data_IF_087817285603
#
_entry.id   IF_087817285603
#
_cell.length_a   1.000
_cell.length_b   1.000
_cell.length_c   1.000
_cell.angle_alpha   90.00
_cell.angle_beta   90.00
_cell.angle_gamma   90.00
#
_symmetry.space_group_name_H-M   'P 1'
#
loop_
_entity.id
_entity.type
_entity.pdbx_description
1 polymer ?
#
# COMPACT_ATOMS: atom_id res chain seq x y z
N UNK A 1 21.33 -40.10 17.61
CA UNK A 1 21.87 -39.52 16.42
C UNK A 1 21.36 -39.81 15.48
N UNK A 2 21.06 -40.80 14.93
CA UNK A 2 20.67 -41.28 13.71
C UNK A 2 19.00 -41.05 13.78
N UNK A 3 18.05 -41.75 15.35
CA UNK A 3 17.00 -41.19 15.18
C UNK A 3 16.14 -39.67 14.82
N UNK A 4 17.38 -38.93 15.56
CA UNK A 4 16.76 -36.97 15.17
C UNK A 4 16.67 -37.05 13.46
N UNK A 5 17.72 -37.43 12.99
CA UNK A 5 18.05 -37.10 11.54
C UNK A 5 17.00 -37.68 10.76
N UNK A 6 16.53 -38.87 11.13
CA UNK A 6 15.54 -39.14 10.18
C UNK A 6 13.96 -37.93 10.28
N UNK A 7 13.99 -37.85 11.98
CA UNK A 7 12.71 -36.91 12.16
C UNK A 7 13.06 -35.62 11.46
N UNK A 8 13.75 -35.10 11.50
CA UNK A 8 14.12 -33.49 10.87
C UNK A 8 13.60 -33.57 9.14
N UNK A 9 14.56 -35.13 8.22
CA UNK A 9 14.41 -35.06 6.94
C UNK A 9 12.50 -34.89 7.06
N UNK A 10 11.97 -36.18 7.64
CA UNK A 10 10.56 -36.06 7.41
C UNK A 10 9.86 -34.90 7.96
N UNK A 11 9.90 -34.13 9.05
CA UNK A 11 9.87 -33.25 8.95
C UNK A 11 9.43 -31.88 7.33
N UNK A 12 10.83 -31.99 7.05
CA UNK A 12 11.71 -31.00 5.72
C UNK A 12 10.92 -31.73 4.75
N UNK A 13 10.42 -32.74 4.67
CA UNK A 13 9.09 -33.18 2.90
C UNK A 13 7.61 -32.92 3.50
N UNK A 14 7.61 -33.27 4.62
CA UNK A 14 6.20 -32.57 4.90
C UNK A 14 5.69 -31.44 4.30
N UNK A 15 6.75 -30.64 4.97
CA UNK A 15 7.22 -28.82 4.75
C UNK A 15 6.86 -28.62 3.03
N UNK A 16 7.72 -29.35 2.09
CA UNK A 16 7.91 -29.68 0.72
C UNK A 16 6.64 -30.18 0.31
N UNK A 17 6.00 -30.79 0.81
CA UNK A 17 4.69 -31.76 0.19
C UNK A 17 3.39 -30.74 0.40
N UNK A 18 3.44 -29.97 1.99
CA UNK A 18 2.74 -28.87 1.76
C UNK A 18 2.82 -28.12 0.66
N UNK A 19 2.19 -28.00 -0.34
CA UNK A 19 1.86 -27.19 -1.29
C UNK A 19 1.39 -25.67 -0.91
N UNK A 20 1.84 -24.71 -0.22
CA UNK A 20 0.91 -23.68 0.31
C UNK A 20 0.65 -22.96 -1.64
N UNK A 21 -0.75 -23.35 -1.62
CA UNK A 21 -1.29 -22.30 -2.46
C UNK A 21 -1.29 -20.85 -1.96
N UNK A 22 -0.17 -20.45 -2.89
CA UNK A 22 -0.17 -18.84 -2.19
C UNK A 22 -0.95 -18.39 -3.57
N UNK A 23 -2.57 -17.97 -3.41
CA UNK A 23 -3.51 -17.04 -3.77
C UNK A 23 -2.84 -16.37 -3.50
N UNK A 24 -2.32 -15.80 -5.18
CA UNK A 24 -1.68 -14.59 -5.90
C UNK A 24 -3.39 -14.10 -6.13
N UNK A 25 -3.77 -12.46 -5.70
CA UNK A 25 -5.00 -12.14 -6.46
C UNK A 25 -5.11 -12.29 -7.78
N UNK A 26 -5.88 -12.63 -8.16
CA UNK A 26 -6.40 -13.00 -9.57
C UNK A 26 -7.27 -12.23 -9.65
N UNK A 27 -7.26 -10.60 -10.28
CA UNK A 27 -8.71 -9.71 -10.50
C UNK A 27 -8.62 -10.05 -11.86
N UNK A 28 -9.29 -11.13 -12.77
CA UNK A 28 -9.94 -11.18 -13.96
C UNK A 28 -10.23 -9.41 -14.76
N UNK A 29 -10.15 -8.81 -14.01
CA UNK A 29 -10.28 -7.52 -14.36
C UNK A 29 -10.05 -6.18 -13.53
N UNK A 30 -8.74 -6.01 -13.85
CA UNK A 30 -7.93 -4.97 -13.28
C UNK A 30 -8.58 -3.30 -14.14
N UNK A 31 -8.99 -3.77 -15.16
CA UNK A 31 -9.58 -2.65 -16.20
C UNK A 31 -10.90 -2.25 -16.09
N UNK A 32 -11.46 -2.87 -15.11
CA UNK A 32 -12.81 -2.04 -15.24
C UNK A 32 -13.05 -0.68 -14.78
N UNK A 33 -13.28 0.37 -15.73
CA UNK A 33 -13.36 1.49 -15.96
C UNK A 33 -14.67 1.83 -15.74
N UNK A 34 -15.68 1.31 -15.81
CA UNK A 34 -16.90 1.80 -15.73
C UNK A 34 -17.01 2.29 -13.87
N UNK A 35 -16.94 3.43 -13.84
CA UNK A 35 -16.79 4.44 -12.58
C UNK A 35 -15.43 5.13 -12.63
N UNK A 36 -14.38 5.01 -13.19
CA UNK A 36 -13.29 6.19 -13.43
C UNK A 36 -13.57 6.97 -14.48
N UNK A 37 -15.25 7.87 -14.37
CA UNK A 37 -15.45 8.74 -15.40
C UNK A 37 -14.37 10.47 -15.51
N UNK A 38 -13.85 10.24 -14.22
CA UNK A 38 -12.84 11.52 -13.77
C UNK A 38 -11.26 11.58 -14.03
N UNK A 39 -10.67 10.11 -14.65
CA UNK A 39 -9.58 9.95 -14.51
C UNK A 39 -9.12 9.82 -16.35
N UNK A 40 -8.75 11.43 -16.63
CA UNK A 40 -7.67 11.62 -17.87
C UNK A 40 -6.71 11.17 -18.02
N UNK A 41 -6.38 10.11 -18.86
CA UNK A 41 -4.61 10.03 -18.96
C UNK A 41 -3.96 11.32 -19.71
N UNK A 42 -3.81 12.09 -18.82
CA UNK A 42 -3.15 13.67 -19.09
C UNK A 42 -1.40 13.25 -18.73
N UNK A 43 -0.01 13.85 -19.05
CA UNK A 43 0.93 13.67 -18.82
C UNK A 43 1.47 14.63 -17.83
N UNK A 44 1.85 13.28 -16.79
CA UNK A 44 2.35 14.46 -15.48
C UNK A 44 3.60 15.36 -15.60
N UNK A 45 3.84 15.69 -17.22
CA UNK A 45 4.78 16.28 -17.09
C UNK A 45 4.09 17.84 -17.42
N UNK A 46 3.46 17.76 -18.31
CA UNK A 46 2.14 19.30 -18.23
C UNK A 46 1.63 19.70 -17.41
N UNK A 47 0.47 18.46 -16.43
CA UNK A 47 0.07 18.58 -15.67
C UNK A 47 0.47 17.77 -14.27
N UNK A 48 1.75 18.53 -12.85
CA UNK A 48 2.59 18.62 -12.39
C UNK A 48 1.38 17.90 -11.32
N UNK A 49 1.81 16.63 -10.67
CA UNK A 49 0.92 16.84 -9.53
C UNK A 49 1.84 16.95 -7.93
N UNK A 50 1.47 17.61 -6.94
CA UNK A 50 1.81 17.19 -5.81
C UNK A 50 1.62 15.64 -4.68
N UNK A 51 2.53 15.21 -4.86
CA UNK A 51 2.89 13.53 -3.91
C UNK A 51 3.11 13.42 -2.69
N UNK A 52 2.27 14.01 -1.44
CA UNK A 52 2.89 14.09 -0.16
C UNK A 52 2.87 12.79 0.30
N UNK A 53 3.92 12.32 0.93
CA UNK A 53 4.10 10.68 1.83
C UNK A 53 3.43 11.03 3.47
N UNK A 54 2.58 10.02 3.67
CA UNK A 54 2.00 10.10 4.99
C UNK A 54 2.75 8.89 5.57
N UNK A 55 2.77 7.91 5.13
CA UNK A 55 3.37 6.72 5.77
C UNK A 55 4.57 5.62 5.15
N UNK A 56 5.74 5.39 5.47
CA UNK A 56 6.75 4.98 4.52
C UNK A 56 7.80 4.30 5.90
N UNK A 57 8.44 3.50 5.32
CA UNK A 57 9.29 2.57 6.05
C UNK A 57 10.34 3.54 6.52
N UNK A 58 10.63 4.82 5.86
CA UNK A 58 11.96 5.60 5.90
C UNK A 58 11.16 7.19 6.09
N UNK A 59 11.60 7.62 7.48
CA UNK A 59 10.91 9.57 7.26
C UNK A 59 11.66 10.05 6.12
N UNK A 60 10.87 10.83 4.97
CA UNK A 60 11.44 11.80 4.22
C UNK A 60 11.19 13.39 4.73
N UNK A 61 9.69 12.83 5.16
CA UNK A 61 10.04 14.90 5.69
C UNK A 61 9.77 14.41 7.15
N UNK A 62 11.02 15.46 8.02
CA UNK A 62 11.01 16.29 9.12
C UNK A 62 9.64 16.00 9.82
N UNK A 63 9.56 15.28 11.50
CA UNK A 63 8.83 15.91 12.05
C UNK A 63 7.75 14.52 11.98
N UNK A 64 7.56 13.90 10.76
CA UNK A 64 6.88 12.17 10.82
C UNK A 64 7.27 10.83 11.51
N UNK A 65 6.56 10.38 11.46
CA UNK A 65 7.02 8.80 12.11
C UNK A 65 7.00 7.74 11.14
N UNK A 66 8.10 7.03 10.64
CA UNK A 66 8.32 5.55 10.11
C UNK A 66 7.59 4.63 10.95
N UNK A 67 7.35 3.86 9.96
CA UNK A 67 7.17 2.27 10.39
C UNK A 67 7.19 1.55 8.98
N UNK A 68 6.66 -0.04 9.22
CA UNK A 68 6.13 -0.37 8.06
C UNK A 68 5.16 -0.74 7.77
N UNK A 69 5.03 -0.03 5.96
CA UNK A 69 3.74 0.40 5.62
C UNK A 69 3.90 1.37 4.46
N UNK A 70 2.62 1.62 3.88
CA UNK A 70 2.88 2.50 2.69
C UNK A 70 2.03 3.79 2.88
N UNK A 71 1.42 5.22 2.50
CA UNK A 71 0.49 5.80 1.91
C UNK A 71 1.05 7.40 1.73
N UNK A 72 0.74 7.74 0.87
CA UNK A 72 0.61 8.74 -0.02
C UNK A 72 -0.29 9.51 -0.36
N UNK A 73 -0.55 10.70 -0.09
CA UNK A 73 -1.72 12.12 -0.69
C UNK A 73 -1.42 12.35 -2.07
N UNK A 74 -2.04 12.75 -3.42
CA UNK A 74 -2.04 12.89 -4.90
C UNK A 74 -3.08 13.85 -4.67
N UNK A 75 -2.24 15.13 -5.14
CA UNK A 75 -3.20 16.32 -5.58
C UNK A 75 -2.52 17.14 -6.79
N UNK A 76 -3.32 18.13 -7.12
CA UNK A 76 -2.96 18.25 -8.72
C UNK A 76 -4.22 17.79 -9.74
N UNK A 77 -4.64 16.16 -9.51
CA UNK A 77 -5.38 15.57 -10.73
C UNK A 77 -7.02 16.53 -10.56
N UNK A 78 -8.16 15.46 -11.25
CA UNK A 78 -9.30 16.17 -11.05
C UNK A 78 -10.20 15.90 -10.05
N UNK A 79 -9.13 15.00 -9.08
CA UNK A 79 -9.53 14.05 -7.83
C UNK A 79 -8.61 14.40 -6.58
N UNK A 80 -8.27 14.53 -5.76
CA UNK A 80 -7.74 13.75 -4.15
C UNK A 80 -7.67 12.46 -4.06
N UNK A 81 -6.28 12.00 -4.23
CA UNK A 81 -6.46 10.70 -3.71
C UNK A 81 -5.09 10.08 -2.51
N UNK A 82 -6.06 9.55 -2.12
CA UNK A 82 -5.29 8.84 -0.83
C UNK A 82 -5.18 7.73 -1.36
N UNK A 83 -3.85 6.84 -1.45
CA UNK A 83 -3.11 5.66 -1.75
C UNK A 83 -2.80 5.24 -0.71
N UNK A 84 -3.47 4.27 0.03
CA UNK A 84 -3.21 3.56 1.40
C UNK A 84 -3.40 4.29 2.56
N UNK A 85 -3.47 3.26 3.34
CA UNK A 85 -3.39 3.95 5.31
C UNK A 85 -2.14 3.64 6.20
N UNK A 86 -1.30 2.47 5.32
CA UNK A 86 0.06 2.08 6.39
C UNK A 86 -1.09 1.18 7.30
N UNK A 87 0.22 0.39 7.92
CA UNK A 87 -0.46 -0.66 8.81
C UNK A 87 -1.06 0.06 10.80
N UNK A 88 -0.95 0.63 10.82
CA UNK A 88 -0.92 2.04 12.07
C UNK A 88 -2.39 3.14 11.88
N UNK A 89 -3.15 3.03 12.36
CA UNK A 89 -4.18 4.26 12.64
C UNK A 89 -3.80 5.31 13.50
N UNK A 90 -3.12 4.97 14.66
CA UNK A 90 -2.58 6.27 15.52
C UNK A 90 -1.83 6.93 14.52
N UNK A 91 -0.72 6.25 14.04
CA UNK A 91 0.68 6.48 13.20
C UNK A 91 0.09 7.49 11.95
N UNK A 92 -1.11 6.88 11.20
CA UNK A 92 -1.09 7.19 9.74
C UNK A 92 -1.97 8.59 10.41
N UNK A 93 -2.72 8.83 11.22
CA UNK A 93 -3.62 10.11 12.00
C UNK A 93 -2.49 11.06 12.51
N UNK A 94 -1.90 11.31 13.00
CA UNK A 94 -0.51 11.57 13.88
C UNK A 94 0.39 12.09 12.64
N UNK A 95 0.54 11.46 11.31
CA UNK A 95 1.49 11.91 10.31
C UNK A 95 0.42 12.72 9.14
N UNK A 96 -0.77 12.71 9.25
CA UNK A 96 -1.61 13.27 8.34
C UNK A 96 -1.77 14.76 8.98
N UNK A 97 -2.32 14.35 10.10
CA UNK A 97 -2.35 15.96 10.96
C UNK A 97 -1.64 16.88 10.74
N UNK A 98 -0.11 16.11 10.98
CA UNK A 98 1.12 17.01 10.81
C UNK A 98 1.12 17.33 9.19
N UNK A 99 0.74 16.63 8.04
CA UNK A 99 1.01 17.18 6.69
C UNK A 99 0.12 18.22 6.97
N UNK A 100 -0.36 18.61 7.65
CA UNK A 100 -1.58 19.40 8.24
C UNK A 100 -2.96 19.21 6.41
N UNK A 101 -3.00 18.02 6.53
CA UNK A 101 -3.74 17.54 5.59
C UNK A 101 -5.52 17.51 5.98
N UNK A 102 -6.38 18.01 4.97
CA UNK A 102 -7.54 17.38 5.93
C UNK A 102 -8.79 16.25 4.75
N UNK A 103 -8.78 15.36 6.27
CA UNK A 103 -9.64 14.56 5.29
C UNK A 103 -11.18 14.26 4.55
N UNK A 104 -11.33 15.95 4.29
CA UNK A 104 -12.55 15.84 4.08
C UNK A 104 -12.54 16.43 2.53
N UNK A 105 -11.00 16.29 2.02
CA UNK A 105 -10.75 16.90 1.12
C UNK A 105 -10.23 15.86 -0.18
N UNK A 106 -9.87 14.58 0.51
CA UNK A 106 -10.29 13.29 0.00
C UNK A 106 -11.14 12.82 -0.90
N UNK A 107 -11.07 12.62 -2.19
CA UNK A 107 -12.35 12.35 -2.70
C UNK A 107 -12.31 10.91 -3.06
N UNK A 108 -11.08 10.36 -3.19
CA UNK A 108 -11.03 8.98 -3.68
C UNK A 108 -9.51 8.63 -2.82
N UNK A 109 -10.22 6.96 -2.32
CA UNK A 109 -9.60 6.30 -1.18
C UNK A 109 -9.04 5.26 -2.31
N UNK A 110 -7.87 4.47 -2.51
CA UNK A 110 -7.15 3.62 -3.25
C UNK A 110 -6.52 2.61 -2.05
N UNK A 111 -7.23 1.17 -2.21
CA UNK A 111 -6.37 0.31 -1.27
C UNK A 111 -6.00 -0.41 -1.75
N UNK A 112 -4.32 -1.03 -1.84
CA UNK A 112 -3.40 -1.76 -3.00
C UNK A 112 -3.34 -3.15 -3.07
N UNK A 113 -4.04 -3.57 -1.88
CA UNK A 113 -4.02 -4.89 -0.81
C UNK A 113 -4.45 -4.99 -0.18
#
# INVERSE_FOLDING_TARGET
MIRIGIFLALILILILLLHVRLHGQTFPYIANIEGLTSVSAESGITNPVTVTVIYDNYVHTKGMTADWGYSIVIEGLDSTVLFDTGTKPALFQSNFEKAGLDASSIDLLVISH
#
